data_IF_676739345337
#
_entry.id   IF_676739345337
#
_cell.length_a   1.000
_cell.length_b   1.000
_cell.length_c   1.000
_cell.angle_alpha   90.00
_cell.angle_beta   90.00
_cell.angle_gamma   90.00
#
_symmetry.space_group_name_H-M   'P 1'
#
loop_
_entity.id
_entity.type
_entity.pdbx_description
1 polymer ?
#
# COMPACT_ATOMS: atom_id res chain seq x y z
N UNK A 1 -7.04 -11.11 5.21
CA UNK A 1 -6.43 -10.45 4.62
C UNK A 1 -4.83 -11.39 4.47
N UNK A 2 -3.93 -11.73 3.15
CA UNK A 2 -2.77 -12.34 3.01
C UNK A 2 -1.65 -11.27 4.06
N UNK A 3 -0.90 -11.64 4.25
CA UNK A 3 0.14 -11.35 4.33
C UNK A 3 0.61 -9.93 3.80
N UNK A 4 1.28 -10.16 2.21
CA UNK A 4 1.56 -8.85 1.40
C UNK A 4 0.54 -7.64 1.65
N UNK A 5 -0.91 -7.93 1.66
CA UNK A 5 -1.97 -7.04 1.70
C UNK A 5 -1.53 -6.32 3.18
N UNK A 6 -1.40 -7.11 4.08
CA UNK A 6 -1.17 -6.34 5.25
C UNK A 6 -0.04 -5.38 5.53
N UNK A 7 1.19 -6.32 5.12
CA UNK A 7 2.35 -5.04 4.55
C UNK A 7 2.39 -4.12 3.92
N UNK A 8 1.34 -4.31 2.59
CA UNK A 8 1.40 -2.73 1.76
C UNK A 8 0.59 -1.75 2.83
N UNK A 9 -0.95 -2.19 3.25
CA UNK A 9 -1.70 -1.24 4.57
C UNK A 9 -0.49 -0.53 5.78
N UNK A 10 0.20 -1.48 6.45
CA UNK A 10 1.14 -0.62 6.89
C UNK A 10 2.02 -0.57 6.47
N UNK A 11 2.72 -0.20 5.46
CA UNK A 11 3.29 0.74 4.91
C UNK A 11 2.61 2.21 5.01
N UNK A 12 1.66 1.85 4.22
CA UNK A 12 1.12 3.73 4.18
C UNK A 12 0.58 4.13 5.25
N UNK A 13 0.01 3.16 6.55
CA UNK A 13 -0.38 3.49 7.74
C UNK A 13 1.17 4.05 8.34
N UNK A 14 2.59 3.63 8.43
CA UNK A 14 3.30 4.41 9.20
C UNK A 14 4.25 5.28 8.70
N UNK A 15 3.92 5.34 7.28
CA UNK A 15 4.88 6.53 6.08
C UNK A 15 4.07 7.09 5.75
N UNK A 16 3.01 7.24 5.62
CA UNK A 16 1.80 8.41 4.63
C UNK A 16 1.95 9.54 6.15
N UNK A 17 2.10 10.80 5.02
CA UNK A 17 1.99 12.28 6.11
C UNK A 17 0.49 12.44 5.85
N UNK A 18 -0.08 13.03 6.33
CA UNK A 18 -1.32 13.04 6.58
C UNK A 18 -2.74 12.66 5.72
N UNK A 19 -2.20 11.15 5.83
CA UNK A 19 -2.67 9.89 5.07
C UNK A 19 -2.32 9.80 3.91
N UNK A 20 -1.66 10.48 3.14
CA UNK A 20 -0.90 10.09 1.92
C UNK A 20 0.72 9.96 1.67
N UNK A 21 1.02 9.34 0.65
CA UNK A 21 2.25 9.12 0.05
C UNK A 21 2.54 8.86 -1.16
N UNK A 22 3.84 9.33 -2.06
CA UNK A 22 4.36 9.46 -2.58
C UNK A 22 4.00 7.90 -3.20
N UNK A 23 3.65 7.27 -4.97
CA UNK A 23 3.26 6.19 -5.11
C UNK A 23 4.88 5.27 -5.27
N UNK A 24 5.74 6.28 -6.18
CA UNK A 24 7.00 5.66 -5.78
C UNK A 24 7.13 5.29 -4.60
N UNK A 25 7.48 6.18 -3.19
CA UNK A 25 7.91 5.71 -2.35
C UNK A 25 7.17 4.63 -1.66
N UNK A 26 6.07 4.46 -1.67
CA UNK A 26 5.39 3.60 -1.72
C UNK A 26 5.80 1.92 -2.37
N UNK A 27 6.01 2.06 -3.73
CA UNK A 27 6.67 0.93 -3.84
C UNK A 27 8.39 0.82 -3.57
N UNK A 28 8.81 1.97 -3.28
CA UNK A 28 10.50 1.77 -3.04
C UNK A 28 10.61 0.68 -1.32
N UNK A 29 9.27 1.20 -0.36
CA UNK A 29 9.45 0.27 0.86
C UNK A 29 8.80 -1.22 0.72
N UNK A 30 8.02 -1.18 -0.62
CA UNK A 30 7.09 -2.26 -0.74
C UNK A 30 8.62 -3.29 -1.15
N UNK A 31 9.21 -2.87 -2.45
CA UNK A 31 10.47 -3.90 -2.71
C UNK A 31 11.76 -4.34 -1.15
N UNK A 32 11.34 -3.22 -0.66
CA UNK A 32 12.21 -3.69 1.36
C UNK A 32 11.67 -4.95 1.23
N UNK A 33 10.39 -5.03 1.07
CA UNK A 33 9.61 -6.42 2.01
C UNK A 33 9.62 -7.48 0.86
N UNK A 34 10.10 -7.37 0.05
CA UNK A 34 10.03 -8.42 -0.79
C UNK A 34 8.80 -8.14 -1.85
N UNK A 35 7.81 -7.36 -1.82
CA UNK A 35 6.65 -6.82 -2.62
C UNK A 35 7.11 -6.32 -3.61
N UNK A 36 7.87 -7.27 -4.96
CA UNK A 36 7.58 -6.45 -6.50
C UNK A 36 6.85 -6.94 -7.42
N UNK A 37 7.11 -6.46 -8.17
CA UNK A 37 6.32 -6.32 -9.78
C UNK A 37 4.90 -7.02 -9.82
N UNK A 38 4.49 -7.96 -10.26
CA UNK A 38 3.66 -8.69 -9.79
C UNK A 38 2.91 -9.06 -9.06
N UNK A 39 3.60 -9.05 -8.07
CA UNK A 39 3.14 -8.96 -6.47
C UNK A 39 2.83 -8.17 -6.06
N UNK A 40 3.70 -7.21 -6.31
CA UNK A 40 3.05 -5.62 -5.73
C UNK A 40 1.32 -5.69 -6.40
N UNK A 41 1.41 -5.16 -7.46
CA UNK A 41 0.31 -5.13 -8.19
C UNK A 41 -0.81 -5.75 -7.70
N UNK A 42 -0.76 -6.98 -8.09
CA UNK A 42 -1.95 -8.08 -7.33
C UNK A 42 -1.84 -8.02 -5.93
N UNK A 43 -1.20 -7.29 -5.13
CA UNK A 43 -2.02 -7.84 -3.62
C UNK A 43 -2.21 -5.52 -3.36
N UNK A 44 -1.73 -4.45 -3.84
CA UNK A 44 -2.00 -3.50 -3.76
C UNK A 44 -3.18 -3.21 -4.59
N UNK A 45 -3.89 -3.46 -5.83
CA UNK A 45 -4.86 -3.35 -6.28
C UNK A 45 -6.23 -4.34 -5.39
N UNK A 46 -5.69 -5.65 -4.23
CA UNK A 46 -6.16 -6.18 -3.68
C UNK A 46 -6.95 -5.27 -2.26
N UNK A 47 -5.54 -4.68 -1.59
CA UNK A 47 -6.05 -3.04 -0.92
C UNK A 47 -6.90 -2.29 -1.13
N UNK A 48 -6.72 -1.79 -2.44
CA UNK A 48 -7.31 -0.65 -3.22
C UNK A 48 -8.96 -1.61 -3.25
N UNK A 49 -9.37 -2.53 -3.39
CA UNK A 49 -10.49 -2.60 -3.67
C UNK A 49 -11.06 -3.15 -2.28
N UNK A 50 -10.67 -3.99 -1.39
CA UNK A 50 -11.43 -3.74 -0.31
C UNK A 50 -11.55 -2.52 0.56
N UNK A 51 -10.88 -1.40 0.33
CA UNK A 51 -11.01 -0.08 0.91
C UNK A 51 -10.22 0.18 1.81
N UNK A 52 -8.62 -0.27 1.85
CA UNK A 52 -7.86 -0.05 3.05
C UNK A 52 -6.89 0.90 2.23
N UNK A 53 -6.42 0.95 0.67
CA UNK A 53 -5.65 2.24 0.27
C UNK A 53 -6.95 2.44 -0.54
N UNK A 54 -6.15 3.93 -1.18
CA UNK A 54 -6.87 4.13 -2.46
C UNK A 54 -5.33 5.15 -3.49
N UNK A 55 -5.78 4.42 -4.52
CA UNK A 55 -4.85 4.73 -5.63
C UNK A 55 -5.35 6.20 -6.26
N UNK A 56 -3.86 7.20 -6.34
CA UNK A 56 -3.78 8.08 -7.40
C UNK A 56 -2.98 7.88 -8.80
N UNK A 57 -3.00 8.70 -9.62
CA UNK A 57 -2.04 8.79 -10.74
C UNK A 57 -0.53 8.60 -10.15
N UNK A 58 -0.18 9.45 -8.47
CA UNK A 58 1.12 9.55 -8.02
C UNK A 58 1.21 9.72 -6.85
N UNK A 59 0.41 9.09 -5.94
CA UNK A 59 -0.11 8.88 -4.93
C UNK A 59 -0.86 7.93 -4.11
N UNK A 60 -0.53 7.37 -2.83
CA UNK A 60 -1.25 6.08 -2.20
C UNK A 60 -1.70 6.79 -0.99
N UNK A 61 -3.60 6.92 -0.75
CA UNK A 61 -4.19 7.39 0.75
C UNK A 61 -4.19 6.20 1.37
N UNK A 62 -4.05 6.10 2.95
CA UNK A 62 -4.40 5.54 3.72
C UNK A 62 -5.51 5.91 4.00
N UNK A 63 -6.72 4.62 3.87
CA UNK A 63 -8.08 4.92 4.53
C UNK A 63 -8.62 4.46 5.88
N UNK A 64 -7.75 3.12 6.03
CA UNK A 64 -8.46 2.84 7.45
C UNK A 64 -7.44 1.18 7.65
N UNK A 65 -7.38 0.28 8.72
CA UNK A 65 -6.31 -0.13 9.26
C UNK A 65 -7.99 -1.33 8.98
N UNK A 66 -6.83 -2.43 9.14
CA UNK A 66 -7.61 -3.81 8.65
C UNK A 66 -7.75 -4.79 10.61
N UNK A 67 -7.07 -3.98 11.34
CA UNK A 67 -7.63 -3.82 12.96
C UNK A 67 -9.36 -4.00 13.45
#
# INVERSE_FOLDING_TARGET
LNHNVKTLIRIAKTYSVDGKMSLSDFKEFAEEEDIIEKKFYAHFNQACYLGYLKRTAKEVQFLKDYD
#
